data_IF_745293192911
#
_entry.id   IF_745293192911
#
_cell.length_a   1.000
_cell.length_b   1.000
_cell.length_c   1.000
_cell.angle_alpha   90.00
_cell.angle_beta   90.00
_cell.angle_gamma   90.00
#
_symmetry.space_group_name_H-M   'P 1'
#
loop_
_entity.id
_entity.type
_entity.pdbx_description
1 polymer ?
#
# COMPACT_ATOMS: atom_id res chain seq x y z
N UNK A 1 -23.01 -21.70 -44.87
CA UNK A 1 -21.50 -21.19 -45.20
C UNK A 1 -21.91 -19.53 -44.67
N UNK A 2 -22.12 -19.75 -43.19
CA UNK A 2 -22.75 -18.35 -42.48
C UNK A 2 -22.38 -17.73 -41.33
N UNK A 3 -21.90 -18.87 -40.28
CA UNK A 3 -21.07 -18.74 -38.96
C UNK A 3 -19.66 -18.52 -39.20
N UNK A 4 -19.16 -17.96 -40.07
CA UNK A 4 -17.90 -17.25 -39.84
C UNK A 4 -17.31 -16.09 -39.54
N UNK A 5 -18.83 -15.41 -39.56
CA UNK A 5 -18.29 -13.81 -39.29
C UNK A 5 -18.30 -13.51 -37.42
N UNK A 6 -18.95 -14.18 -36.82
CA UNK A 6 -19.30 -13.93 -35.47
C UNK A 6 -17.49 -14.43 -34.38
N UNK A 7 -16.85 -15.75 -34.97
CA UNK A 7 -15.78 -15.93 -34.64
C UNK A 7 -14.77 -15.42 -35.10
N UNK A 8 -14.55 -14.23 -36.06
CA UNK A 8 -13.93 -13.45 -36.11
C UNK A 8 -13.67 -12.44 -35.09
N UNK A 9 -14.56 -11.85 -34.97
CA UNK A 9 -15.22 -10.70 -33.97
C UNK A 9 -14.63 -11.00 -32.44
N UNK A 10 -15.01 -12.24 -32.41
CA UNK A 10 -14.76 -12.67 -30.91
C UNK A 10 -12.90 -13.01 -31.10
N UNK A 11 -12.67 -13.00 -31.79
CA UNK A 11 -10.69 -13.81 -31.97
C UNK A 11 -10.04 -12.00 -31.96
N UNK A 12 -10.86 -10.83 -32.40
CA UNK A 12 -9.99 -9.70 -32.26
C UNK A 12 -10.39 -9.69 -30.76
N UNK A 13 -11.18 -9.52 -29.98
CA UNK A 13 -11.01 -8.91 -28.73
C UNK A 13 -10.36 -9.45 -27.88
N UNK A 14 -9.58 -10.64 -27.31
CA UNK A 14 -8.70 -11.52 -26.66
C UNK A 14 -7.21 -10.80 -27.03
N UNK A 15 -6.78 -10.12 -28.08
CA UNK A 15 -5.51 -9.38 -28.08
C UNK A 15 -4.95 -8.40 -27.62
N UNK A 16 -6.23 -7.73 -26.97
CA UNK A 16 -6.07 -6.53 -25.94
C UNK A 16 -5.27 -6.48 -24.71
N UNK A 17 -3.74 -7.55 -24.74
CA UNK A 17 -3.25 -7.47 -23.82
C UNK A 17 -2.23 -5.80 -23.77
N UNK A 18 -2.30 -5.45 -21.78
CA UNK A 18 -1.26 -4.45 -21.71
C UNK A 18 -0.09 -4.59 -21.96
N UNK A 19 0.28 -3.69 -22.98
CA UNK A 19 1.62 -3.55 -23.37
C UNK A 19 2.28 -2.79 -22.29
N UNK A 20 3.32 -3.40 -20.74
CA UNK A 20 3.68 -2.98 -20.27
C UNK A 20 5.04 -2.82 -21.00
N UNK A 21 5.42 -0.94 -21.44
CA UNK A 21 6.68 -0.51 -21.49
C UNK A 21 7.74 -1.07 -20.59
N UNK A 22 8.31 -1.83 -20.30
CA UNK A 22 9.85 -2.14 -19.42
C UNK A 22 10.90 -1.40 -19.71
N UNK A 23 11.06 0.11 -19.43
CA UNK A 23 12.78 0.70 -19.76
C UNK A 23 13.75 0.17 -18.81
N UNK A 24 15.08 -0.79 -19.34
CA UNK A 24 15.36 -1.16 -18.60
C UNK A 24 16.78 -0.14 -18.05
N UNK A 25 16.34 1.15 -18.20
CA UNK A 25 17.61 1.88 -18.15
C UNK A 25 17.16 2.91 -16.40
N UNK A 26 16.21 3.07 -16.27
CA UNK A 26 15.54 3.83 -15.12
C UNK A 26 15.65 2.80 -13.46
N UNK A 27 16.55 2.80 -13.03
CA UNK A 27 16.77 1.91 -11.79
C UNK A 27 16.51 2.90 -10.35
N UNK A 28 15.88 3.79 -11.08
CA UNK A 28 14.80 4.96 -10.19
C UNK A 28 13.13 5.28 -10.45
N UNK A 29 12.79 4.35 -11.30
CA UNK A 29 11.32 4.98 -12.01
C UNK A 29 9.93 3.98 -11.56
N UNK A 30 9.04 4.11 -11.09
CA UNK A 30 8.11 2.87 -10.95
C UNK A 30 7.97 2.52 -12.18
N UNK A 31 8.09 1.23 -12.18
CA UNK A 31 7.22 0.12 -13.14
C UNK A 31 5.57 -0.06 -13.23
N UNK A 32 5.05 0.07 -14.45
CA UNK A 32 3.94 -0.24 -14.63
C UNK A 32 3.28 -1.21 -13.90
N UNK A 33 4.13 -2.53 -12.92
CA UNK A 33 3.76 -3.36 -12.19
C UNK A 33 3.52 -2.89 -10.78
N UNK A 34 4.54 -1.41 -9.98
CA UNK A 34 4.33 -1.00 -9.38
C UNK A 34 2.96 0.21 -9.10
N UNK A 35 2.58 0.16 -10.53
CA UNK A 35 1.19 1.41 -10.09
C UNK A 35 0.43 0.19 -9.64
N UNK A 36 0.26 -0.95 -10.53
CA UNK A 36 -1.01 -2.19 -10.21
C UNK A 36 -0.99 -2.58 -8.93
N UNK A 37 0.13 -2.76 -8.09
CA UNK A 37 0.39 -3.31 -6.67
C UNK A 37 -0.47 -1.92 -5.81
N UNK A 38 0.04 -0.75 -6.23
CA UNK A 38 -0.45 0.05 -5.34
C UNK A 38 -1.94 0.65 -5.50
N UNK A 39 -2.38 -0.18 -6.83
CA UNK A 39 -4.18 0.20 -6.52
C UNK A 39 -4.54 -0.55 -5.52
N UNK A 40 -3.88 -1.77 -5.56
CA UNK A 40 -4.64 -2.57 -4.08
C UNK A 40 -4.15 -2.31 -2.74
N UNK A 41 -2.27 -2.04 -2.53
CA UNK A 41 -1.41 -1.50 -1.81
C UNK A 41 -2.15 -0.32 -0.68
N UNK A 42 -2.60 0.84 -1.49
CA UNK A 42 -3.23 1.95 -0.92
C UNK A 42 -4.24 1.71 -0.17
N UNK A 43 -5.66 1.49 -0.94
CA UNK A 43 -6.60 1.30 -0.31
C UNK A 43 -6.59 0.43 1.47
N UNK A 44 -5.92 -0.58 0.91
CA UNK A 44 -5.63 -1.89 2.12
C UNK A 44 -4.75 -0.84 3.08
N UNK A 45 -3.64 -0.47 2.63
CA UNK A 45 -2.83 0.85 3.76
C UNK A 45 -4.04 1.72 4.52
N UNK A 46 -4.74 2.30 3.80
CA UNK A 46 -6.11 3.02 4.63
C UNK A 46 -6.88 2.55 5.12
N UNK A 47 -7.10 0.69 5.68
CA UNK A 47 -8.61 0.39 5.97
C UNK A 47 -7.32 0.17 7.20
N UNK A 48 -5.73 -0.24 6.95
CA UNK A 48 -5.35 -0.52 8.40
C UNK A 48 -5.02 0.63 8.98
N UNK A 49 -4.88 1.74 8.42
CA UNK A 49 -4.88 3.00 9.13
C UNK A 49 -5.90 3.24 10.07
N UNK A 50 -7.18 3.08 9.36
CA UNK A 50 -8.38 3.70 10.37
C UNK A 50 -8.77 2.07 11.47
N UNK A 51 -8.79 0.99 10.85
CA UNK A 51 -8.15 -0.08 12.08
C UNK A 51 -7.49 0.09 13.48
N UNK A 52 -6.22 0.66 12.77
CA UNK A 52 -5.24 0.71 13.63
C UNK A 52 -5.07 2.26 14.56
N UNK A 53 -6.18 3.20 14.25
CA UNK A 53 -6.29 3.97 14.91
C UNK A 53 -7.79 3.76 15.60
N UNK A 54 -8.45 3.19 15.37
CA UNK A 54 -9.04 2.19 16.29
C UNK A 54 -8.85 1.40 17.35
N UNK A 55 -7.87 0.61 17.19
CA UNK A 55 -7.06 -0.52 18.12
C UNK A 55 -5.87 0.90 19.08
N UNK A 56 -5.53 1.61 18.35
CA UNK A 56 -4.72 2.36 19.58
C UNK A 56 -5.74 2.97 20.17
N UNK A 57 -7.01 3.78 20.09
CA UNK A 57 -7.85 4.56 20.58
C UNK A 57 -8.23 3.62 22.13
N UNK A 58 -8.65 1.94 21.61
CA UNK A 58 -8.98 0.86 22.31
C UNK A 58 -8.31 0.41 23.59
N UNK A 59 -6.94 0.67 22.82
CA UNK A 59 -5.66 -0.04 24.16
C UNK A 59 -4.93 0.94 24.76
N UNK A 60 -5.11 2.13 24.29
CA UNK A 60 -4.17 3.44 25.29
C UNK A 60 -4.11 3.90 26.32
N UNK A 61 -5.58 3.49 27.18
CA UNK A 61 -5.51 3.05 28.90
C UNK A 61 -4.37 2.07 29.18
N UNK A 62 -4.47 0.92 28.59
CA UNK A 62 -3.24 -0.01 28.83
C UNK A 62 -1.96 0.75 27.95
N UNK A 63 -1.51 1.08 27.32
CA UNK A 63 -0.32 1.59 26.54
C UNK A 63 0.12 2.92 27.81
N UNK A 64 -1.01 3.54 28.12
CA UNK A 64 -0.63 4.50 29.73
C UNK A 64 0.05 4.13 30.88
N UNK A 65 -0.37 2.47 30.77
CA UNK A 65 0.07 2.54 32.25
C UNK A 65 1.50 1.64 31.85
N UNK A 66 2.19 1.37 31.10
CA UNK A 66 3.04 0.60 30.17
C UNK A 66 4.17 1.63 30.06
N UNK A 67 3.85 2.94 29.79
CA UNK A 67 4.60 4.15 29.68
C UNK A 67 4.97 4.62 30.50
N UNK A 68 4.34 3.93 32.10
CA UNK A 68 5.38 4.83 33.37
C UNK A 68 6.42 3.88 33.30
N UNK A 69 6.87 3.17 32.82
CA UNK A 69 7.97 1.90 32.75
C UNK A 69 9.47 2.97 31.94
N UNK A 70 10.93 3.11 32.59
CA UNK A 70 11.75 3.65 31.78
C UNK A 70 11.66 2.79 30.49
N UNK A 71 11.75 3.01 29.22
CA UNK A 71 11.79 4.29 28.66
C UNK A 71 10.28 5.08 28.33
N UNK A 72 9.70 5.88 29.00
CA UNK A 72 8.40 6.59 29.22
C UNK A 72 7.96 6.77 27.51
N UNK A 73 8.27 6.23 26.56
CA UNK A 73 7.67 6.75 25.01
C UNK A 73 7.07 5.50 24.84
N UNK A 74 6.15 4.17 25.72
CA UNK A 74 5.76 3.51 24.92
C UNK A 74 4.73 3.72 24.31
N UNK A 75 3.93 4.95 25.12
CA UNK A 75 2.57 5.50 24.51
C UNK A 75 2.84 5.72 22.84
N UNK A 76 3.81 6.45 22.48
CA UNK A 76 4.08 7.05 21.39
C UNK A 76 4.70 5.93 20.34
N UNK A 77 5.67 5.10 20.73
CA UNK A 77 6.01 3.98 19.88
C UNK A 77 4.88 3.28 19.51
N UNK A 78 3.99 2.74 20.18
CA UNK A 78 2.64 2.23 19.86
C UNK A 78 1.80 3.13 18.84
N UNK A 79 1.53 4.26 18.89
CA UNK A 79 0.74 5.31 18.15
C UNK A 79 1.27 5.29 16.33
N UNK A 80 3.05 5.20 16.79
CA UNK A 80 3.81 5.53 15.64
C UNK A 80 3.84 3.71 14.78
N UNK A 81 3.73 3.06 15.61
CA UNK A 81 3.85 1.34 14.87
C UNK A 81 2.10 1.37 14.22
N UNK A 82 1.24 1.66 15.42
CA UNK A 82 -0.28 1.22 14.57
C UNK A 82 -1.56 2.31 13.87
N UNK A 83 -0.63 3.28 13.97
CA UNK A 83 -1.50 4.67 13.34
C UNK A 83 -0.12 5.52 12.26
N UNK A 84 0.63 5.76 12.51
CA UNK A 84 1.86 6.46 12.19
C UNK A 84 2.29 6.05 10.61
N UNK A 85 3.02 4.53 11.09
CA UNK A 85 3.66 3.98 9.98
C UNK A 85 2.09 3.82 8.25
N UNK A 86 1.27 3.03 9.00
CA UNK A 86 0.38 2.60 7.94
C UNK A 86 0.00 4.05 7.48
N UNK A 87 0.10 5.19 7.79
CA UNK A 87 -0.61 6.60 7.78
C UNK A 87 0.42 6.97 5.93
N UNK A 88 1.62 6.88 6.77
CA UNK A 88 3.10 7.01 5.89
C UNK A 88 2.99 6.08 4.61
N UNK A 89 3.31 5.20 5.09
CA UNK A 89 2.97 3.84 3.86
C UNK A 89 1.89 4.53 2.66
N UNK A 90 0.54 4.59 3.50
CA UNK A 90 -0.68 4.95 2.82
C UNK A 90 -0.31 6.13 1.75
N UNK A 91 -0.25 7.66 2.64
CA UNK A 91 -0.33 8.88 1.80
C UNK A 91 1.32 9.70 1.61
N UNK A 92 2.12 9.17 2.40
CA UNK A 92 3.60 9.60 1.82
C UNK A 92 4.57 9.02 0.87
N UNK A 93 4.32 7.77 0.73
CA UNK A 93 5.30 7.06 0.07
C UNK A 93 5.02 7.57 -1.43
N UNK A 94 6.23 7.26 -2.30
CA UNK A 94 6.52 7.10 -3.74
C UNK A 94 5.61 6.11 -3.97
N UNK A 95 4.96 6.10 -5.46
CA UNK A 95 4.65 5.05 -6.14
C UNK A 95 5.92 3.79 -6.12
N UNK A 96 5.48 2.58 -5.99
CA UNK A 96 6.88 1.92 -6.03
C UNK A 96 7.77 1.68 -4.94
N UNK A 97 8.33 3.03 -3.99
CA UNK A 97 9.11 2.18 -2.97
C UNK A 97 8.47 2.09 -1.48
N UNK A 98 8.61 0.73 -1.80
CA UNK A 98 8.24 -0.22 -0.47
C UNK A 98 9.02 -0.17 0.40
N UNK A 99 10.19 0.42 0.54
CA UNK A 99 11.67 0.62 1.59
C UNK A 99 11.08 1.86 1.86
N UNK A 100 10.16 2.52 1.98
CA UNK A 100 9.91 4.09 2.32
C UNK A 100 10.31 3.65 3.80
N UNK A 101 11.41 5.52 4.50
CA UNK A 101 10.95 5.18 6.18
C UNK A 101 10.17 5.39 6.54
N UNK A 102 9.60 4.53 7.63
CA UNK A 102 7.97 4.97 8.08
C UNK A 102 8.40 5.50 9.25
N UNK A 103 9.55 5.83 10.28
CA UNK A 103 9.97 5.81 11.35
C UNK A 103 10.88 6.46 10.63
N UNK A 104 11.58 8.03 11.15
CA UNK A 104 12.99 8.08 11.68
C UNK A 104 13.89 7.55 12.72
N UNK A 105 13.94 6.67 13.03
CA UNK A 105 14.79 5.81 13.99
C UNK A 105 16.47 6.87 13.67
#
# INVERSE_FOLDING_TARGET
MKFIKPAVIGFTLTLSAPVFADDPQVVNQPSGADFVYDVVLRPAGFVSTVLGTGFYLAMSPFTAITSLQPPHNQFEKFADLVVVNPYKFTFTRPVGDYNFPQTER
#
